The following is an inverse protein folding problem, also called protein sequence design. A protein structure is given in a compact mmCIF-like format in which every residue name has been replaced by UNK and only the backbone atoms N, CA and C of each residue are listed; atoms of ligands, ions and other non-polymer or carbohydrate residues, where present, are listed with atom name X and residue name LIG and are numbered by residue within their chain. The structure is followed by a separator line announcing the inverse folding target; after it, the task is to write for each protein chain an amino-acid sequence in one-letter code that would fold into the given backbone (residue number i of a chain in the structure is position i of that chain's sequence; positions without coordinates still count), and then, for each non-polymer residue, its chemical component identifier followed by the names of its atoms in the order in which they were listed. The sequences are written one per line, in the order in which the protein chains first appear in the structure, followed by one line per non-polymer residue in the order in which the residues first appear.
data_IF_464610253360
#
_entry.id   IF_464610253360
#
_cell.length_a   1.000
_cell.length_b   1.000
_cell.length_c   1.000
_cell.angle_alpha   90.00
_cell.angle_beta   90.00
_cell.angle_gamma   90.00
#
_symmetry.space_group_name_H-M   'P 1'
#
loop_
_entity.id
_entity.type
_entity.pdbx_description
1 polymer ?
#
# COMPACT_ATOMS: atom_id res chain seq x y z
N UNK A 1 -2.88 16.71 24.99
CA UNK A 1 -3.48 15.63 25.39
C UNK A 1 -2.63 14.08 24.78
N UNK A 2 -1.94 13.92 25.23
CA UNK A 2 -1.63 12.89 24.65
C UNK A 2 -2.34 11.51 24.65
N UNK A 3 -2.57 11.35 23.19
CA UNK A 3 -3.19 9.42 22.86
C UNK A 3 -2.81 8.56 22.91
N UNK A 4 -2.16 7.77 23.88
CA UNK A 4 -1.41 6.47 23.81
C UNK A 4 -2.15 6.21 23.02
N UNK A 5 -1.44 6.03 21.49
CA UNK A 5 -2.15 5.27 20.53
C UNK A 5 -1.11 4.11 20.52
N UNK A 6 -1.61 2.64 21.21
CA UNK A 6 -1.61 1.74 21.62
C UNK A 6 -1.55 0.67 20.18
N UNK A 7 -1.43 1.34 19.12
CA UNK A 7 -1.40 0.30 17.81
C UNK A 7 -0.38 -0.29 17.68
N UNK A 8 -0.20 -1.20 17.11
CA UNK A 8 1.43 -2.00 16.76
C UNK A 8 0.93 -2.04 14.74
N UNK A 9 2.06 -1.15 14.61
CA UNK A 9 2.85 -0.54 13.44
C UNK A 9 3.37 -1.99 12.83
N UNK A 10 3.32 -2.70 12.01
CA UNK A 10 3.92 -3.65 10.83
C UNK A 10 4.21 -3.10 9.81
N UNK A 11 5.44 -3.29 8.90
CA UNK A 11 6.03 -3.11 7.83
C UNK A 11 6.86 -3.95 7.06
N UNK A 12 6.39 -4.38 6.18
CA UNK A 12 7.15 -5.72 5.53
C UNK A 12 7.21 -7.02 6.35
N UNK A 13 6.47 -7.12 7.25
CA UNK A 13 6.36 -8.08 8.15
C UNK A 13 4.94 -9.24 8.02
N UNK A 14 5.48 -10.34 8.58
CA UNK A 14 4.96 -11.51 8.91
C UNK A 14 3.95 -10.95 10.39
N UNK A 15 2.30 -11.43 10.14
CA UNK A 15 1.89 -11.10 11.42
C UNK A 15 2.14 -12.24 12.46
N UNK A 16 2.75 -12.52 13.78
CA UNK A 16 2.67 -12.54 14.86
C UNK A 16 1.57 -13.97 14.91
N UNK A 17 1.57 -14.80 15.01
CA UNK A 17 0.85 -16.20 15.41
C UNK A 17 0.04 -16.74 13.81
N UNK A 18 0.51 -15.90 12.56
CA UNK A 18 -0.08 -16.60 11.57
C UNK A 18 0.57 -17.43 10.76
N UNK A 19 0.05 -18.58 10.61
CA UNK A 19 0.90 -20.04 10.70
C UNK A 19 1.59 -19.67 8.30
N UNK A 20 1.15 -18.91 8.00
CA UNK A 20 1.18 -18.73 6.77
C UNK A 20 2.40 -17.90 6.19
N UNK A 21 3.52 -17.54 5.11
CA UNK A 21 4.55 -16.52 4.95
C UNK A 21 3.89 -15.53 4.22
N UNK A 22 3.35 -14.81 4.30
CA UNK A 22 2.00 -13.51 4.18
C UNK A 22 3.51 -12.57 4.25
N UNK A 23 3.84 -11.41 3.71
CA UNK A 23 4.05 -9.83 4.18
C UNK A 23 3.36 -8.92 3.54
N UNK A 24 2.48 -8.37 3.64
CA UNK A 24 1.91 -7.38 3.22
C UNK A 24 2.85 -5.91 3.58
N UNK A 25 2.90 -5.13 2.94
CA UNK A 25 3.77 -3.54 2.79
C UNK A 25 3.35 -2.88 4.33
N UNK A 26 1.64 -2.87 4.81
CA UNK A 26 1.75 -2.44 6.03
C UNK A 26 0.50 -3.01 6.69
N UNK A 27 0.61 -3.61 7.98
CA UNK A 27 -0.09 -4.21 8.87
C UNK A 27 -0.29 -3.53 9.89
N UNK A 28 -1.66 -2.27 10.42
CA UNK A 28 -1.81 -1.75 11.55
C UNK A 28 -2.81 -2.39 12.58
N UNK A 29 -2.66 -2.96 13.55
CA UNK A 29 -3.26 -3.30 14.71
C UNK A 29 -3.38 -2.78 15.83
N UNK A 30 -4.58 -2.17 15.98
CA UNK A 30 -5.72 -1.75 17.27
C UNK A 30 -6.08 -2.25 18.11
N UNK A 31 -4.95 -3.03 19.11
CA UNK A 31 -5.87 -3.39 20.15
C UNK A 31 -6.89 -2.94 21.08
N UNK A 32 -6.33 -1.69 21.21
CA UNK A 32 -7.67 -0.53 22.03
C UNK A 32 -9.10 -0.85 21.38
N UNK A 33 -8.97 -0.58 20.39
CA UNK A 33 -10.23 -0.47 19.15
C UNK A 33 -10.70 -1.71 18.48
N UNK A 34 -9.75 -2.80 19.12
CA UNK A 34 -10.18 -3.69 18.29
C UNK A 34 -10.61 -4.07 16.73
N UNK A 35 -9.65 -3.50 16.01
CA UNK A 35 -9.50 -3.25 14.48
C UNK A 35 -8.36 -3.23 13.98
N UNK A 36 -7.58 -3.56 12.77
CA UNK A 36 -6.58 -4.22 12.03
C UNK A 36 -7.21 -3.99 10.62
N UNK A 37 -5.71 -3.12 10.27
CA UNK A 37 -5.80 -2.64 8.67
C UNK A 37 -4.82 -3.73 7.84
N UNK A 38 -4.93 -4.26 6.82
CA UNK A 38 -4.01 -5.08 6.08
C UNK A 38 -3.95 -4.25 4.55
N UNK A 39 -3.11 -3.32 4.05
CA UNK A 39 -2.58 -2.64 3.11
C UNK A 39 -1.21 -2.85 2.24
N UNK A 40 -1.84 -3.23 1.07
CA UNK A 40 -0.51 -3.06 0.47
C UNK A 40 -0.56 -3.05 -0.57
N UNK A 41 0.90 -2.44 -1.42
CA UNK A 41 0.27 -1.19 -2.47
C UNK A 41 1.07 -2.05 -3.86
N UNK A 42 0.42 -1.60 -5.04
CA UNK A 42 0.76 -2.03 -6.26
C UNK A 42 0.53 -1.24 -7.77
N UNK A 43 1.51 -1.48 -8.31
CA UNK A 43 1.44 -0.52 -9.89
C UNK A 43 1.43 -1.42 -10.48
N UNK A 44 0.23 -1.61 -11.29
CA UNK A 44 -0.19 -2.64 -12.42
C UNK A 44 0.25 -1.87 -13.60
N UNK A 45 0.08 -2.61 -14.62
CA UNK A 45 0.44 -2.02 -15.85
C UNK A 45 -1.27 -1.22 -16.43
N UNK A 46 -1.94 -0.63 -16.45
CA UNK A 46 -3.16 0.40 -16.66
C UNK A 46 -3.43 0.49 -17.90
N UNK A 47 -4.02 -1.08 -18.37
CA UNK A 47 -4.93 -1.27 -19.36
C UNK A 47 -6.10 -1.19 -19.44
N UNK A 48 -7.20 0.40 -19.22
CA UNK A 48 -8.07 0.95 -18.77
C UNK A 48 -8.15 0.37 -16.73
N UNK A 49 -9.32 1.20 -16.46
CA UNK A 49 -9.75 0.94 -14.95
C UNK A 49 -10.04 -0.26 -14.40
N UNK A 50 -10.19 -1.56 -15.57
CA UNK A 50 -10.46 -2.80 -15.05
C UNK A 50 -9.21 -3.19 -14.71
N UNK A 51 -7.98 -3.05 -14.90
CA UNK A 51 -6.47 -4.01 -15.16
C UNK A 51 -6.60 -3.01 -13.32
N UNK A 52 -6.72 -1.80 -12.84
CA UNK A 52 -6.33 -1.64 -11.44
C UNK A 52 -7.66 -2.16 -10.44
N UNK A 53 -8.53 -2.55 -10.63
CA UNK A 53 -9.76 -3.15 -9.78
C UNK A 53 -9.23 -4.51 -10.10
N UNK A 54 -8.65 -5.16 -11.17
CA UNK A 54 -8.56 -6.63 -10.66
C UNK A 54 -7.35 -6.35 -10.01
N UNK A 55 -6.09 -5.50 -10.00
CA UNK A 55 -4.98 -5.49 -9.34
C UNK A 55 -5.19 -5.64 -7.81
N UNK A 56 -6.05 -4.82 -7.13
CA UNK A 56 -6.75 -4.65 -6.28
C UNK A 56 -7.23 -5.72 -5.55
N UNK A 57 -7.87 -6.44 -6.42
CA UNK A 57 -9.01 -7.31 -6.07
C UNK A 57 -7.86 -8.68 -6.12
N UNK A 58 -6.85 -8.53 -6.71
CA UNK A 58 -6.05 -9.70 -6.19
C UNK A 58 -5.05 -9.49 -4.97
N UNK A 59 -4.66 -8.35 -4.76
CA UNK A 59 -3.92 -8.07 -3.77
C UNK A 59 -5.12 -8.38 -1.99
N UNK A 60 -6.30 -8.20 -2.73
CA UNK A 60 -7.32 -8.57 -1.42
C UNK A 60 -7.27 -10.24 -1.39
N UNK A 61 -7.79 -10.48 -2.29
CA UNK A 61 -7.67 -12.72 -2.01
C UNK A 61 -6.39 -12.67 -1.67
N UNK A 62 -4.88 -12.18 -1.95
CA UNK A 62 -3.95 -12.80 -1.35
C UNK A 62 -3.53 -12.75 0.06
N UNK A 63 -4.85 -11.56 0.68
CA UNK A 63 -4.01 -11.44 2.08
C UNK A 63 -5.37 -12.09 2.77
N UNK A 64 -6.59 -12.58 2.19
CA UNK A 64 -7.74 -12.92 2.79
C UNK A 64 -7.67 -13.69 4.28
N UNK A 65 -6.72 -15.17 3.52
CA UNK A 65 -6.42 -15.89 4.54
C UNK A 65 -5.96 -14.78 5.97
N UNK A 66 -4.94 -14.56 5.80
CA UNK A 66 -4.14 -12.85 6.92
C UNK A 66 -5.37 -12.62 7.47
N UNK A 67 -6.61 -11.68 6.54
CA UNK A 67 -7.45 -11.18 7.05
C UNK A 67 -8.61 -11.80 8.05
N UNK A 68 -8.86 -13.45 7.42
CA UNK A 68 -9.63 -14.03 8.46
C UNK A 68 -8.80 -14.42 9.95
N UNK A 69 -7.48 -14.96 9.71
CA UNK A 69 -7.19 -14.80 11.13
C UNK A 69 -6.80 -13.91 12.07
N UNK A 70 -7.17 -12.58 11.68
CA UNK A 70 -7.17 -11.65 12.20
C UNK A 70 -8.70 -11.57 12.57
N UNK A 71 -9.24 -11.95 12.15
CA UNK A 71 -10.94 -11.25 12.34
C UNK A 71 -11.40 -12.87 13.56
N UNK A 72 -10.68 -14.23 13.71
CA UNK A 72 -10.79 -15.15 14.27
C UNK A 72 -10.51 -15.00 15.57
N UNK A 73 -9.14 -13.52 15.78
CA UNK A 73 -8.79 -12.98 16.64
C UNK A 73 -9.89 -11.94 17.79
N UNK A 74 -11.16 -11.85 16.96
CA UNK A 74 -12.12 -10.40 17.59
C UNK A 74 -11.82 -9.32 16.56
N UNK A 75 -10.84 -9.31 15.71
CA UNK A 75 -10.69 -7.86 15.13
C UNK A 75 -11.81 -7.81 14.06
N UNK A 76 -11.96 -6.20 14.13
CA UNK A 76 -13.00 -5.66 12.65
C UNK A 76 -11.72 -5.70 11.56
N UNK A 77 -11.67 -6.52 10.50
CA UNK A 77 -10.38 -6.32 9.97
C UNK A 77 -10.68 -5.65 8.26
N UNK A 78 -9.66 -4.77 8.08
CA UNK A 78 -10.11 -3.93 6.41
C UNK A 78 -8.73 -4.46 6.15
N UNK A 79 -9.05 -4.83 4.53
CA UNK A 79 -7.77 -5.53 3.70
C UNK A 79 -7.80 -5.28 2.12
N UNK A 80 -7.00 -4.33 1.60
CA UNK A 80 -7.16 -3.24 0.90
C UNK A 80 -5.48 -3.32 0.18
N UNK A 81 -5.82 -2.49 -1.59
CA UNK A 81 -4.69 -1.91 -1.55
C UNK A 81 -4.78 -0.47 -2.14
N UNK A 82 -3.28 -0.02 -2.11
CA UNK A 82 -3.45 1.39 -2.56
C UNK A 82 -2.59 1.04 -4.26
N UNK A 83 -3.33 1.29 -5.17
CA UNK A 83 -3.11 0.87 -6.18
C UNK A 83 -2.62 2.44 -7.35
N UNK A 84 -1.54 2.28 -8.09
CA UNK A 84 -1.11 3.38 -8.93
C UNK A 84 -0.78 2.63 -10.41
N UNK A 85 -0.79 2.88 -11.07
CA UNK A 85 -0.77 2.81 -12.31
C UNK A 85 0.14 3.02 -12.93
N UNK A 86 1.19 2.25 -13.60
CA UNK A 86 2.17 2.44 -14.39
C UNK A 86 2.78 3.40 -15.23
N UNK A 87 1.74 4.01 -15.86
CA UNK A 87 1.46 5.66 -16.67
C UNK A 87 0.95 6.37 -15.88
N UNK A 88 0.73 6.48 -14.38
CA UNK A 88 0.26 7.44 -13.32
C UNK A 88 -1.46 7.32 -12.94
N UNK A 89 -2.07 6.40 -13.40
CA UNK A 89 -3.31 6.76 -12.97
C UNK A 89 -3.71 6.20 -11.27
N UNK A 90 -4.48 7.17 -10.72
CA UNK A 90 -4.83 7.10 -9.85
C UNK A 90 -5.93 6.27 -8.80
N UNK A 91 -6.02 4.72 -8.76
CA UNK A 91 -7.71 4.55 -8.53
C UNK A 91 -7.96 5.31 -7.56
N UNK A 92 -9.18 5.97 -7.64
CA UNK A 92 -10.29 6.55 -6.86
C UNK A 92 -10.46 5.60 -5.25
N UNK A 93 -10.15 4.17 -5.33
CA UNK A 93 -10.71 3.52 -4.27
C UNK A 93 -9.21 3.81 -3.17
N UNK A 94 -8.46 4.00 -3.51
CA UNK A 94 -7.52 4.86 -2.82
C UNK A 94 -7.99 5.31 -1.58
N UNK A 95 -9.01 6.59 -1.49
CA UNK A 95 -9.23 7.53 -0.83
C UNK A 95 -10.36 6.73 0.14
N UNK A 96 -10.58 6.02 -0.09
CA UNK A 96 -11.18 5.12 0.95
C UNK A 96 -10.29 4.59 1.99
N UNK A 97 -9.47 3.88 1.33
CA UNK A 97 -8.27 3.11 2.44
C UNK A 97 -7.24 4.45 3.02
N UNK A 98 -7.22 5.52 2.40
CA UNK A 98 -6.52 6.63 3.04
C UNK A 98 -7.20 7.17 4.43
N UNK A 99 -8.59 7.15 3.89
CA UNK A 99 -9.36 7.90 4.36
C UNK A 99 -9.87 6.98 5.95
N UNK A 100 -9.65 5.85 5.76
CA UNK A 100 -10.07 4.66 6.65
C UNK A 100 -8.43 4.24 7.66
N UNK A 101 -7.45 4.78 7.17
CA UNK A 101 -6.43 5.17 7.81
C UNK A 101 -5.86 6.07 8.78
N UNK A 102 -7.01 7.20 8.84
CA UNK A 102 -7.47 8.38 9.35
C UNK A 102 -6.41 9.41 8.87
N UNK A 103 -5.79 9.90 7.60
CA UNK A 103 -4.67 9.85 6.59
C UNK A 103 -5.63 11.55 6.46
N UNK A 104 -5.08 12.73 6.86
CA UNK A 104 -5.53 14.05 6.69
C UNK A 104 -5.72 14.17 5.07
N UNK A 105 -6.91 15.27 4.55
CA UNK A 105 -7.24 15.61 3.02
C UNK A 105 -5.38 16.27 2.59
N UNK A 106 -5.16 16.63 3.55
CA UNK A 106 -3.58 17.64 3.38
C UNK A 106 -2.96 16.86 2.72
N UNK A 107 -2.57 15.81 3.56
CA UNK A 107 -1.26 14.66 3.39
C UNK A 107 -1.56 13.70 2.14
N UNK A 108 -3.18 13.40 2.06
CA UNK A 108 -3.20 12.10 1.11
C UNK A 108 -3.01 12.76 -0.50
N UNK A 109 -3.33 14.34 -0.35
CA UNK A 109 -3.37 15.15 -1.61
C UNK A 109 -1.90 14.90 -1.77
N UNK A 110 -0.99 15.62 -1.11
CA UNK A 110 0.77 15.22 -1.17
C UNK A 110 1.37 13.99 -1.64
N UNK A 111 0.54 13.01 -0.83
CA UNK A 111 0.69 11.24 -1.44
C UNK A 111 0.92 10.91 -2.31
N UNK A 112 -0.45 11.18 -2.90
CA UNK A 112 -1.20 11.24 -4.00
C UNK A 112 -0.12 12.02 -4.85
N UNK A 113 0.35 12.74 -5.17
CA UNK A 113 1.22 13.86 -6.08
C UNK A 113 2.20 13.30 -6.14
N UNK A 114 3.25 12.49 -4.95
CA UNK A 114 4.73 11.73 -4.53
C UNK A 114 4.66 10.43 -5.45
N UNK A 115 3.50 9.90 -5.13
CA UNK A 115 3.59 8.40 -5.32
C UNK A 115 2.90 8.18 -6.86
N UNK A 116 2.49 9.19 -7.52
CA UNK A 116 2.24 9.14 -9.42
C UNK A 116 3.40 9.89 -9.86
N UNK A 117 4.01 10.80 -8.76
CA UNK A 117 5.23 11.19 -9.59
C UNK A 117 6.03 10.35 -10.13
N UNK A 118 6.64 9.66 -9.14
CA UNK A 118 7.69 8.33 -8.49
C UNK A 118 7.58 7.14 -9.58
N UNK A 119 6.28 6.80 -9.66
CA UNK A 119 5.83 5.69 -10.88
C UNK A 119 5.64 6.04 -11.82
N UNK A 120 5.40 7.15 -12.48
CA UNK A 120 5.78 7.74 -13.72
C UNK A 120 7.57 7.97 -13.97
N UNK A 121 8.43 8.47 -13.05
CA UNK A 121 9.97 8.60 -13.18
C UNK A 121 10.42 7.34 -13.62
N UNK A 122 9.71 5.96 -12.49
CA UNK A 122 10.20 4.80 -12.46
C UNK A 122 9.96 4.08 -13.48
N UNK A 123 8.76 4.68 -14.35
CA UNK A 123 8.72 4.13 -15.47
C UNK A 123 9.31 4.22 -16.66
N UNK A 124 9.62 5.34 -16.76
CA UNK A 124 10.39 6.11 -17.99
C UNK A 124 11.52 5.97 -17.40
N UNK A 125 12.32 5.61 -16.53
CA UNK A 125 13.72 5.56 -16.09
C UNK A 125 13.76 3.63 -16.63
N UNK A 126 13.03 2.76 -15.99
CA UNK A 126 12.82 1.73 -16.70
C UNK A 126 12.62 1.51 -18.30
N UNK A 127 11.82 2.09 -19.03
CA UNK A 127 11.89 2.24 -19.98
C UNK A 127 12.84 2.68 -21.03
N UNK A 128 13.60 3.82 -20.64
CA UNK A 128 14.97 4.65 -20.97
C UNK A 128 15.81 3.33 -21.09
N UNK A 129 16.19 2.87 -20.00
CA UNK A 129 17.14 1.92 -19.82
C UNK A 129 16.94 0.82 -20.81
N UNK A 130 15.72 -0.01 -20.59
CA UNK A 130 15.28 -1.21 -21.70
C UNK A 130 15.54 -0.70 -23.16
N UNK A 131 15.17 0.18 -23.52
CA UNK A 131 15.77 1.14 -24.68
C UNK A 131 17.50 1.46 -25.31
N UNK A 132 17.95 1.97 -24.12
CA UNK A 132 19.28 2.62 -24.41
C UNK A 132 20.54 1.73 -24.17
N UNK A 133 20.13 0.51 -23.25
CA UNK A 133 20.81 -0.29 -22.91
C UNK A 133 21.69 0.40 -21.75
N UNK A 134 21.48 1.80 -21.09
CA UNK A 134 22.26 2.49 -20.31
C UNK A 134 20.99 2.99 -18.86
N UNK A 135 22.12 2.73 -17.69
CA UNK A 135 21.15 2.39 -16.52
C UNK A 135 20.96 3.72 -16.73
N UNK A 136 19.53 3.86 -16.26
CA UNK A 136 18.99 5.36 -16.22
C UNK A 136 18.95 5.71 -13.80
N UNK A 137 18.99 5.28 -13.26
CA UNK A 137 18.89 5.38 -12.03
C UNK A 137 20.10 4.56 -11.03
N UNK A 138 20.90 5.40 -10.42
CA UNK A 138 21.73 4.90 -9.29
C UNK A 138 21.04 4.43 -8.18
N UNK A 139 21.20 3.24 -7.43
CA UNK A 139 20.95 2.52 -6.40
C UNK A 139 20.85 3.79 -5.59
N UNK A 140 20.06 3.17 -3.96
CA UNK A 140 19.70 4.17 -3.12
C UNK A 140 19.06 5.40 -3.28
N UNK A 141 17.32 5.04 -3.22
CA UNK A 141 16.39 6.00 -3.02
C UNK A 141 16.29 6.37 -1.73
N UNK A 142 16.81 7.06 -1.02
CA UNK A 142 16.95 7.37 0.57
C UNK A 142 15.94 8.38 0.12
N UNK A 143 14.72 7.54 1.31
CA UNK A 143 13.50 8.16 1.50
C UNK A 143 13.71 9.27 2.28
N UNK A 144 12.88 10.73 1.80
CA UNK A 144 13.31 11.36 2.34
C UNK A 144 12.39 11.59 3.77
N UNK A 145 12.83 12.38 4.73
CA UNK A 145 12.66 12.26 6.80
C UNK A 145 11.49 12.74 6.64
N UNK A 146 10.14 11.77 6.96
CA UNK A 146 8.68 12.27 6.67
C UNK A 146 8.92 12.93 7.95
N UNK A 147 8.64 14.76 7.52
CA UNK A 147 8.23 15.83 7.66
C UNK A 147 7.11 16.34 8.87
#
# INVERSE_FOLDING_TARGET
MSANFRSKLSVEKSVPGFPGRLLPDLVIIDEVNGSAAIVDVCCPFENRYLALQVARQHKRDKYAPLADHLRSRGLTVTCDAIVVGALGCWDPENEKVLTHLGIPPHVRANLKRKAVSDVIRWSRDIYTEHVCNARQYKEDVVLPPIS
#
